data_IF_801100564841
#
_entry.id   IF_801100564841
#
_cell.length_a   1.000
_cell.length_b   1.000
_cell.length_c   1.000
_cell.angle_alpha   90.00
_cell.angle_beta   90.00
_cell.angle_gamma   90.00
#
_symmetry.space_group_name_H-M   'P 1'
#
loop_
_entity.id
_entity.type
_entity.pdbx_description
1 polymer ?
#
# COMPACT_ATOMS: atom_id res chain seq x y z
N UNK A 1 -5.35 15.07 14.11
CA UNK A 1 -5.39 14.80 13.40
C UNK A 1 -4.53 13.49 12.75
N UNK A 2 -4.76 12.62 13.21
CA UNK A 2 -3.72 11.44 13.24
C UNK A 2 -4.37 10.92 11.88
N UNK A 3 -2.83 10.22 11.62
CA UNK A 3 -3.24 9.59 9.66
C UNK A 3 -3.42 7.80 10.23
N UNK A 4 -3.51 7.43 9.53
CA UNK A 4 -3.71 6.24 9.37
C UNK A 4 -2.50 5.31 8.33
N UNK A 5 -1.45 4.54 8.80
CA UNK A 5 -0.39 4.06 7.62
C UNK A 5 -1.02 2.42 8.17
N UNK A 6 -0.91 1.94 7.13
CA UNK A 6 -1.17 0.31 6.60
C UNK A 6 0.02 0.15 6.03
N UNK A 7 1.15 -0.54 6.51
CA UNK A 7 2.29 -1.22 6.66
C UNK A 7 2.23 -2.71 6.15
N UNK A 8 2.21 -3.11 5.20
CA UNK A 8 2.66 -4.73 4.64
C UNK A 8 3.75 -5.25 4.44
N UNK A 9 4.80 -5.87 5.42
CA UNK A 9 5.90 -6.49 4.83
C UNK A 9 6.09 -7.86 4.53
N UNK A 10 7.33 -7.41 3.05
CA UNK A 10 7.35 -8.79 1.66
C UNK A 10 8.63 -8.95 2.24
N UNK A 11 8.64 -10.47 1.70
CA UNK A 11 10.03 -11.20 2.07
C UNK A 11 10.49 -11.42 0.46
N UNK A 12 9.63 -11.41 -0.38
CA UNK A 12 10.60 -11.40 -1.90
C UNK A 12 11.76 -11.06 -1.99
N UNK A 13 12.07 -11.86 -2.96
CA UNK A 13 13.71 -11.19 -3.75
C UNK A 13 13.63 -11.39 -4.86
N UNK A 14 14.23 -11.05 -6.33
CA UNK A 14 15.12 -9.24 -5.12
C UNK A 14 13.52 -8.78 -4.76
N UNK A 15 13.73 -7.48 -3.58
CA UNK A 15 12.78 -6.31 -3.98
C UNK A 15 12.71 -5.77 -5.30
N UNK A 16 11.39 -5.06 -5.96
CA UNK A 16 11.19 -3.94 -6.71
C UNK A 16 11.76 -2.91 -6.52
N UNK A 17 12.28 -2.15 -7.33
CA UNK A 17 13.02 -0.89 -7.61
C UNK A 17 12.19 0.09 -7.56
N UNK A 18 10.95 -0.42 -7.87
CA UNK A 18 9.77 0.90 -7.89
C UNK A 18 8.28 0.39 -7.54
N UNK A 19 7.42 0.86 -7.08
CA UNK A 19 6.33 0.36 -6.89
C UNK A 19 5.31 0.06 -8.17
N UNK A 20 5.77 0.36 -9.31
CA UNK A 20 5.11 0.13 -10.52
C UNK A 20 5.99 -1.68 -10.75
N UNK A 21 6.95 -1.88 -10.48
CA UNK A 21 6.96 -3.42 -10.81
C UNK A 21 6.95 -4.30 -9.54
N UNK A 22 6.06 -4.00 -8.68
CA UNK A 22 5.60 -4.64 -7.31
C UNK A 22 4.30 -5.73 -7.97
N UNK A 23 3.78 -6.71 -7.72
CA UNK A 23 3.12 -7.22 -7.83
C UNK A 23 1.89 -6.81 -7.81
N UNK A 24 0.88 -6.55 -8.76
CA UNK A 24 -0.22 -5.46 -8.87
C UNK A 24 -1.32 -6.14 -7.62
N UNK A 25 -1.10 -7.27 -7.26
CA UNK A 25 -1.60 -8.31 -6.25
C UNK A 25 -1.64 -7.40 -5.02
N UNK A 26 -0.70 -7.29 -4.46
CA UNK A 26 -0.08 -6.92 -3.36
C UNK A 26 -0.70 -5.12 -3.09
N UNK A 27 -0.82 -4.58 -4.20
CA UNK A 27 -1.17 -2.71 -4.11
C UNK A 27 -3.10 -3.35 -4.20
N UNK A 28 -3.21 -4.63 -5.00
CA UNK A 28 -4.99 -4.00 -4.28
C UNK A 28 -5.25 -4.49 -3.17
N UNK A 29 -4.69 -5.56 -2.55
CA UNK A 29 -5.02 -6.09 -1.36
C UNK A 29 -4.63 -4.87 -0.03
N UNK A 30 -4.11 -4.23 -0.64
CA UNK A 30 -3.57 -2.53 0.08
C UNK A 30 -4.31 -1.80 0.20
N UNK A 31 -5.15 -1.19 -0.95
CA UNK A 31 -6.26 -0.70 -1.47
C UNK A 31 -7.66 -1.27 -1.32
N UNK A 32 -7.39 -2.64 -0.87
CA UNK A 32 -8.71 -2.46 0.10
C UNK A 32 -9.00 -2.10 1.41
N UNK A 33 -7.75 -2.42 2.39
CA UNK A 33 -7.70 -2.46 3.21
C UNK A 33 -7.62 -0.60 3.87
N UNK A 34 -7.24 0.10 2.48
CA UNK A 34 -7.21 1.50 2.68
C UNK A 34 -8.58 1.63 2.82
N UNK A 35 -9.41 0.98 1.90
CA UNK A 35 -10.56 1.34 1.82
C UNK A 35 -11.82 1.26 2.64
N UNK A 36 -11.28 -0.13 3.56
CA UNK A 36 -11.89 -0.14 4.60
C UNK A 36 -11.73 0.75 5.61
N UNK A 37 -10.69 0.65 5.85
CA UNK A 37 -10.21 1.96 7.19
C UNK A 37 -10.48 3.64 6.65
N UNK A 38 -10.98 3.64 5.95
CA UNK A 38 -11.29 5.33 5.29
C UNK A 38 -13.26 5.21 5.39
N UNK A 39 -13.81 3.72 5.72
CA UNK A 39 -14.99 4.03 6.19
C UNK A 39 -14.92 3.87 7.14
N UNK A 40 -14.08 3.27 8.45
CA UNK A 40 -13.67 2.94 9.81
C UNK A 40 -13.43 4.38 10.29
N UNK A 41 -12.38 5.80 10.06
CA UNK A 41 -12.25 6.52 10.16
C UNK A 41 -12.46 7.50 8.98
N UNK A 42 -13.04 7.90 8.63
CA UNK A 42 -13.87 8.66 7.87
C UNK A 42 -13.08 10.25 7.82
N UNK A 43 -12.74 10.66 9.26
CA UNK A 43 -12.44 11.80 9.21
C UNK A 43 -10.80 11.84 9.31
N UNK A 44 -9.88 10.96 9.11
CA UNK A 44 -8.46 10.53 8.81
C UNK A 44 -8.42 10.08 7.69
N UNK A 45 -7.30 10.44 7.37
CA UNK A 45 -6.02 10.48 6.05
C UNK A 45 -5.62 8.88 6.67
N UNK A 46 -5.86 8.10 5.31
CA UNK A 46 -5.42 6.47 5.41
C UNK A 46 -4.54 6.16 4.60
N UNK A 47 -3.03 6.07 4.75
CA UNK A 47 -2.05 5.53 3.59
C UNK A 47 -1.85 4.01 3.57
N UNK A 48 -0.81 4.17 2.82
CA UNK A 48 -0.54 2.87 2.68
C UNK A 48 0.82 2.75 2.33
N UNK A 49 1.89 1.55 2.42
CA UNK A 49 3.06 1.30 2.46
C UNK A 49 3.57 -0.25 2.13
N UNK A 50 4.30 -0.52 1.04
CA UNK A 50 4.95 -1.84 1.22
C UNK A 50 6.17 -2.12 1.57
N UNK A 51 6.80 -2.44 2.56
CA UNK A 51 8.21 -2.42 2.99
C UNK A 51 9.18 -4.05 2.85
N UNK A 52 9.80 -3.88 2.22
CA UNK A 52 10.26 -4.88 1.46
C UNK A 52 11.89 -5.36 2.37
N UNK A 53 12.01 -6.49 3.02
CA UNK A 53 13.07 -7.12 3.96
C UNK A 53 14.34 -6.93 3.23
N UNK A 54 14.03 -7.49 1.81
CA UNK A 54 15.38 -8.08 1.08
C UNK A 54 16.12 -6.80 1.24
N UNK A 55 17.15 -5.94 1.37
CA UNK A 55 17.82 -4.79 1.79
C UNK A 55 16.67 -4.07 1.83
N UNK A 56 16.17 -3.60 3.08
CA UNK A 56 15.14 -2.62 3.71
C UNK A 56 14.77 -1.51 3.17
N UNK A 57 13.65 -1.39 3.41
CA UNK A 57 13.01 -0.32 1.39
C UNK A 57 11.96 -0.39 2.35
N UNK A 58 11.04 1.15 2.08
CA UNK A 58 9.31 1.48 3.19
C UNK A 58 9.27 1.98 1.49
N UNK A 59 8.46 1.77 0.49
CA UNK A 59 7.70 2.06 -0.60
C UNK A 59 6.58 2.75 -0.16
N UNK A 60 5.82 3.81 -0.19
CA UNK A 60 4.55 4.30 -0.23
C UNK A 60 3.79 4.17 -1.07
N UNK A 61 2.33 3.50 -1.13
CA UNK A 61 1.62 3.05 -2.07
C UNK A 61 0.81 4.34 -2.93
N UNK A 62 1.01 5.18 -3.64
CA UNK A 62 0.11 6.58 -3.94
C UNK A 62 -1.22 6.16 -4.16
N UNK A 63 -2.13 6.88 -3.90
CA UNK A 63 -3.49 7.05 -3.67
C UNK A 63 -4.13 6.90 -5.32
N UNK A 64 -3.56 7.62 -6.24
CA UNK A 64 -4.11 7.03 -7.65
C UNK A 64 -3.79 5.78 -8.20
N UNK A 65 -2.60 4.73 -7.99
CA UNK A 65 -2.49 3.72 -7.94
C UNK A 65 -3.51 2.82 -7.41
N UNK A 66 -3.73 2.91 -6.02
CA UNK A 66 -4.85 1.98 -5.18
C UNK A 66 -5.90 2.35 -6.19
N UNK A 67 -6.22 3.39 -6.35
CA UNK A 67 -7.93 3.68 -6.86
C UNK A 67 -7.76 3.22 -8.18
N UNK A 68 -6.52 3.28 -9.04
CA UNK A 68 -6.97 2.03 -10.05
C UNK A 68 -7.22 0.82 -9.60
N UNK A 69 -6.46 -0.11 -9.19
CA UNK A 69 -6.06 -1.19 -8.63
C UNK A 69 -7.74 -1.97 -8.14
N UNK A 70 -8.42 -0.77 -7.56
CA UNK A 70 -9.89 -1.23 -7.62
C UNK A 70 -10.84 -1.27 -8.73
N UNK A 71 -10.65 -0.54 -9.32
CA UNK A 71 -11.59 -0.22 -10.66
C UNK A 71 -11.41 -1.41 -11.42
N UNK A 72 -10.43 -2.01 -11.36
CA UNK A 72 -10.21 -3.18 -11.80
C UNK A 72 -9.37 -3.47 -12.94
#
# INVERSE_FOLDING_TARGET
PERVLVVDYKTNRPAPDRIENADPAYVLQLAVYVAVLKRLYPDRAVEAALVWTDGPQLMPVPGPLMDRALAG
#
